data_IF_079724125222
#
_entry.id   IF_079724125222
#
_cell.length_a   1.000
_cell.length_b   1.000
_cell.length_c   1.000
_cell.angle_alpha   90.00
_cell.angle_beta   90.00
_cell.angle_gamma   90.00
#
_symmetry.space_group_name_H-M   'P 1'
#
loop_
_entity.id
_entity.type
_entity.pdbx_description
1 polymer ?
#
# COMPACT_ATOMS: atom_id res chain seq x y z
N UNK A 1 -20.41 -8.66 -2.62
CA UNK A 1 -21.76 -8.38 -2.52
C UNK A 1 -22.78 -9.77 -2.42
N UNK A 2 -22.67 -10.21 -3.87
CA UNK A 2 -23.47 -11.99 -4.10
C UNK A 2 -22.87 -12.70 -3.68
N UNK A 3 -21.68 -13.62 -2.91
CA UNK A 3 -21.26 -14.21 -2.29
C UNK A 3 -21.64 -14.41 -0.76
N UNK A 4 -21.73 -13.25 -0.36
CA UNK A 4 -22.08 -12.91 1.12
C UNK A 4 -24.12 -12.74 1.42
N UNK A 5 -24.75 -12.82 0.39
CA UNK A 5 -26.14 -13.04 0.05
C UNK A 5 -26.00 -14.47 -0.03
N UNK A 6 -25.58 -15.21 -0.98
CA UNK A 6 -25.57 -16.49 -0.67
C UNK A 6 -25.04 -17.41 0.65
N UNK A 7 -24.19 -16.89 1.21
CA UNK A 7 -23.68 -17.01 2.77
C UNK A 7 -25.30 -17.03 3.79
N UNK A 8 -25.63 -15.43 3.41
CA UNK A 8 -27.06 -15.31 4.02
C UNK A 8 -28.18 -16.08 4.22
N UNK A 9 -28.35 -16.86 2.97
CA UNK A 9 -29.56 -17.36 2.40
C UNK A 9 -29.11 -18.75 2.63
N UNK A 10 -28.13 -19.41 3.17
CA UNK A 10 -27.46 -20.82 3.06
C UNK A 10 -27.74 -20.39 4.78
N UNK A 11 -27.52 -19.84 5.73
CA UNK A 11 -28.00 -19.46 6.99
C UNK A 11 -29.63 -19.28 7.42
N UNK A 12 -30.19 -18.92 6.63
CA UNK A 12 -31.82 -18.36 6.58
C UNK A 12 -32.31 -19.69 6.33
N UNK A 13 -31.88 -20.73 5.31
CA UNK A 13 -32.22 -21.82 5.28
C UNK A 13 -32.42 -22.80 6.06
N UNK A 14 -31.15 -23.07 7.48
CA UNK A 14 -30.97 -23.25 8.53
C UNK A 14 -31.74 -22.87 9.17
N UNK A 15 -31.26 -21.79 10.04
CA UNK A 15 -32.33 -21.19 10.86
C UNK A 15 -34.14 -21.26 10.47
N UNK A 16 -34.65 -21.39 9.72
CA UNK A 16 -36.25 -21.88 9.08
C UNK A 16 -36.27 -23.06 9.50
N UNK A 17 -35.67 -24.06 8.91
CA UNK A 17 -35.42 -25.67 9.49
C UNK A 17 -35.63 -26.06 11.27
N UNK A 18 -34.49 -24.95 11.82
CA UNK A 18 -34.78 -25.28 13.61
C UNK A 18 -35.53 -24.48 14.18
N UNK A 19 -36.71 -23.54 13.28
CA UNK A 19 -38.03 -22.60 14.09
C UNK A 19 -38.38 -22.65 15.52
N UNK A 20 -36.91 -21.95 16.07
CA UNK A 20 -37.00 -22.01 17.36
C UNK A 20 -36.73 -20.49 17.93
N UNK A 21 -37.47 -20.03 19.09
CA UNK A 21 -37.42 -18.60 19.36
C UNK A 21 -36.08 -18.37 19.63
N UNK A 22 -34.98 -18.76 19.81
CA UNK A 22 -33.87 -18.60 19.77
C UNK A 22 -32.88 -18.14 18.66
N UNK A 23 -33.65 -18.58 17.31
CA UNK A 23 -33.26 -17.80 16.16
C UNK A 23 -33.61 -16.66 15.67
N UNK A 24 -34.66 -16.51 16.25
CA UNK A 24 -35.02 -14.71 16.09
C UNK A 24 -34.13 -13.82 15.99
N UNK A 25 -33.32 -13.65 17.19
CA UNK A 25 -32.44 -12.56 17.06
C UNK A 25 -31.31 -13.26 16.18
N UNK A 26 -31.22 -14.09 15.36
CA UNK A 26 -30.18 -14.21 14.20
C UNK A 26 -30.88 -13.87 12.81
N UNK A 27 -32.03 -14.44 12.73
CA UNK A 27 -33.00 -13.62 11.81
C UNK A 27 -33.15 -12.12 11.19
N UNK A 28 -33.16 -11.44 12.55
CA UNK A 28 -32.97 -9.62 12.59
C UNK A 28 -31.38 -9.43 12.44
N UNK A 29 -30.84 -10.02 12.45
CA UNK A 29 -28.91 -9.65 12.34
C UNK A 29 -28.78 -10.03 11.30
N UNK A 30 -29.58 -11.09 10.58
CA UNK A 30 -29.03 -10.94 9.21
C UNK A 30 -30.01 -10.26 8.29
N UNK A 31 -31.39 -9.86 8.19
CA UNK A 31 -31.66 -8.79 7.92
C UNK A 31 -31.19 -7.84 7.46
N UNK A 32 -30.30 -7.02 8.58
CA UNK A 32 -29.84 -5.96 9.12
C UNK A 32 -28.49 -5.72 8.16
N UNK A 33 -27.46 -6.96 7.99
CA UNK A 33 -26.46 -7.63 7.09
C UNK A 33 -26.94 -7.37 5.64
N UNK A 34 -28.04 -8.21 4.91
CA UNK A 34 -28.61 -7.98 4.42
C UNK A 34 -28.60 -6.85 3.52
N UNK A 35 -29.85 -5.87 4.48
CA UNK A 35 -29.91 -4.63 3.95
C UNK A 35 -28.54 -3.81 3.81
N UNK A 36 -27.10 -3.39 4.76
CA UNK A 36 -26.21 -3.32 4.79
C UNK A 36 -25.33 -3.39 3.33
N UNK A 37 -25.76 -4.69 2.85
CA UNK A 37 -24.43 -5.25 1.83
C UNK A 37 -25.52 -4.72 0.41
N UNK A 38 -26.47 -4.42 0.38
CA UNK A 38 -27.15 -4.68 -0.75
C UNK A 38 -27.73 -2.98 -0.91
N UNK A 39 -27.86 -2.18 0.30
CA UNK A 39 -28.30 -0.96 -0.01
C UNK A 39 -27.50 0.34 0.73
N UNK A 40 -26.18 0.15 1.62
CA UNK A 40 -25.96 0.54 2.54
C UNK A 40 -24.42 0.01 2.79
N UNK A 41 -23.64 0.21 1.95
CA UNK A 41 -22.32 -0.76 1.72
C UNK A 41 -21.42 0.46 2.64
N UNK A 42 -21.27 0.09 4.12
CA UNK A 42 -20.31 0.39 5.01
C UNK A 42 -18.67 -0.10 4.83
N UNK A 43 -17.70 0.20 5.08
CA UNK A 43 -16.16 0.02 4.66
C UNK A 43 -16.01 -1.64 5.64
N UNK A 44 -16.79 -1.23 6.94
CA UNK A 44 -16.58 -2.33 7.80
C UNK A 44 -17.60 -3.43 7.86
N UNK A 45 -18.99 -3.56 6.70
CA UNK A 45 -19.88 -4.60 7.05
C UNK A 45 -19.30 -6.28 6.97
N UNK A 46 -18.46 -6.25 5.91
CA UNK A 46 -18.04 -7.22 6.26
C UNK A 46 -17.34 -8.06 6.93
N UNK A 47 -16.29 -7.42 7.60
CA UNK A 47 -15.39 -7.67 8.55
C UNK A 47 -16.81 -8.12 10.05
N UNK A 48 -17.90 -7.06 10.03
CA UNK A 48 -18.68 -7.40 11.26
C UNK A 48 -19.62 -8.59 11.16
N UNK A 49 -19.97 -8.86 9.71
CA UNK A 49 -20.74 -9.94 9.29
C UNK A 49 -20.02 -11.04 9.23
N UNK A 50 -18.52 -11.31 8.94
CA UNK A 50 -17.27 -12.08 9.37
C UNK A 50 -17.94 -12.67 10.76
N UNK A 51 -17.51 -11.52 11.84
CA UNK A 51 -17.66 -11.60 12.91
C UNK A 51 -18.69 -12.34 13.46
N UNK A 52 -19.70 -12.16 13.07
CA UNK A 52 -21.05 -12.84 13.78
C UNK A 52 -21.15 -13.88 13.38
N UNK A 53 -20.70 -14.18 12.01
CA UNK A 53 -20.16 -15.91 12.03
C UNK A 53 -19.80 -16.63 12.94
N UNK A 54 -19.09 -16.45 12.82
CA UNK A 54 -17.83 -17.01 13.84
C UNK A 54 -17.74 -17.08 15.41
N UNK A 55 -18.51 -15.44 16.15
CA UNK A 55 -18.48 -15.80 17.21
C UNK A 55 -19.38 -16.47 17.56
N UNK A 56 -20.92 -15.90 16.68
CA UNK A 56 -22.11 -16.54 16.92
C UNK A 56 -23.09 -18.14 16.54
N UNK A 57 -22.88 -17.73 14.97
CA UNK A 57 -23.88 -18.59 14.20
C UNK A 57 -22.90 -20.01 14.02
N UNK A 58 -21.65 -19.96 14.05
CA UNK A 58 -21.41 -21.06 13.54
C UNK A 58 -20.88 -22.32 15.25
N UNK A 59 -20.92 -21.39 16.11
CA UNK A 59 -20.97 -22.15 17.66
C UNK A 59 -22.80 -22.32 17.77
N UNK A 60 -23.44 -21.98 17.54
CA UNK A 60 -24.77 -22.06 17.50
C UNK A 60 -25.33 -23.34 16.26
N UNK A 61 -24.90 -23.31 15.58
CA UNK A 61 -25.21 -24.85 14.74
C UNK A 61 -24.04 -25.61 14.79
N UNK A 62 -23.63 -25.53 15.32
CA UNK A 62 -22.19 -26.78 15.60
C UNK A 62 -22.60 -27.24 17.21
N UNK A 63 -23.08 -26.82 17.94
CA UNK A 63 -24.40 -27.10 19.31
C UNK A 63 -25.55 -27.62 18.71
N UNK A 64 -26.21 -27.48 17.86
CA UNK A 64 -27.31 -27.61 16.96
C UNK A 64 -27.13 -29.18 16.48
N UNK A 65 -25.97 -29.39 15.77
CA UNK A 65 -25.94 -30.88 15.18
C UNK A 65 -24.94 -31.95 16.18
N UNK A 66 -24.69 -31.53 17.49
CA UNK A 66 -24.21 -32.63 18.27
C UNK A 66 -25.75 -32.93 19.25
N UNK A 67 -26.78 -32.09 19.21
CA UNK A 67 -28.10 -32.49 20.02
C UNK A 67 -29.48 -32.86 19.18
N UNK A 68 -29.13 -32.50 18.02
CA UNK A 68 -30.48 -32.45 16.84
C UNK A 68 -30.72 -34.35 16.29
N UNK A 69 -31.76 -34.48 16.65
CA UNK A 69 -32.09 -35.88 16.43
C UNK A 69 -32.73 -35.82 14.59
N UNK A 70 -33.25 -34.76 14.05
CA UNK A 70 -33.46 -34.59 13.07
C UNK A 70 -32.71 -34.54 12.13
N UNK A 71 -32.53 -35.85 11.22
CA UNK A 71 -31.27 -36.07 9.69
C UNK A 71 -31.53 -35.23 8.64
N UNK A 72 -32.51 -34.28 8.65
CA UNK A 72 -32.76 -33.26 7.26
C UNK A 72 -32.43 -31.73 7.87
N UNK A 73 -32.19 -31.58 9.01
CA UNK A 73 -31.20 -30.74 9.48
C UNK A 73 -30.48 -30.41 9.88
N UNK A 74 -29.79 -31.81 10.39
CA UNK A 74 -28.32 -32.17 10.49
C UNK A 74 -27.51 -32.25 8.82
N UNK A 75 -28.42 -32.49 7.82
CA UNK A 75 -27.91 -32.03 6.38
C UNK A 75 -27.84 -30.84 6.04
N UNK A 76 -28.91 -30.08 6.48
CA UNK A 76 -28.49 -28.76 5.79
C UNK A 76 -27.20 -27.95 6.66
N UNK A 77 -27.36 -28.55 7.76
CA UNK A 77 -26.38 -27.70 8.98
C UNK A 77 -25.09 -27.95 8.42
N UNK A 78 -24.73 -29.92 8.14
CA UNK A 78 -23.89 -29.70 7.39
C UNK A 78 -23.16 -29.45 5.76
N UNK A 79 -24.36 -29.00 4.93
CA UNK A 79 -23.85 -28.14 3.68
C UNK A 79 -23.82 -26.85 3.76
N UNK A 80 -24.54 -26.52 5.01
CA UNK A 80 -24.15 -24.99 4.85
C UNK A 80 -22.92 -25.03 5.43
N UNK A 81 -22.06 -25.80 6.58
CA UNK A 81 -20.48 -25.71 6.60
C UNK A 81 -19.77 -26.22 5.78
N UNK A 82 -20.12 -27.00 4.74
CA UNK A 82 -19.20 -27.47 3.26
C UNK A 82 -19.31 -25.86 2.45
N UNK A 83 -20.42 -25.65 2.34
CA UNK A 83 -20.20 -24.47 1.34
C UNK A 83 -19.48 -23.39 2.27
N UNK A 84 -19.60 -22.61 3.48
CA UNK A 84 -19.14 -22.75 4.25
C UNK A 84 -17.13 -22.48 3.87
N UNK A 85 -16.97 -23.01 5.12
CA UNK A 85 -15.49 -23.99 5.16
C UNK A 85 -14.95 -23.73 3.65
N UNK A 86 -15.09 -24.10 2.52
CA UNK A 86 -15.06 -23.82 1.16
C UNK A 86 -14.42 -21.99 0.64
N UNK A 87 -15.81 -21.65 0.98
CA UNK A 87 -15.22 -20.21 0.81
C UNK A 87 -14.79 -19.52 1.87
N UNK A 88 -14.21 -19.45 2.99
CA UNK A 88 -14.33 -18.63 4.43
C UNK A 88 -12.25 -19.27 4.07
N UNK A 89 -11.89 -20.69 4.02
CA UNK A 89 -10.51 -21.36 3.63
C UNK A 89 -10.03 -20.52 3.09
N UNK A 90 -10.51 -20.27 1.38
CA UNK A 90 -10.31 -19.91 0.15
C UNK A 90 -9.72 -18.10 0.46
N UNK A 91 -11.06 -17.54 1.41
CA UNK A 91 -10.60 -16.15 1.48
C UNK A 91 -10.04 -15.71 2.40
N UNK A 92 -9.78 -16.50 3.77
CA UNK A 92 -8.29 -16.34 4.76
C UNK A 92 -7.13 -16.43 4.40
N UNK A 93 -7.28 -17.65 3.35
CA UNK A 93 -5.79 -18.29 2.68
C UNK A 93 -5.56 -16.97 1.37
N UNK A 94 -6.59 -16.76 0.91
CA UNK A 94 -6.35 -15.43 -0.47
C UNK A 94 -5.72 -14.36 0.61
N UNK A 95 -6.37 -13.89 1.82
CA UNK A 95 -6.43 -12.74 2.37
C UNK A 95 -4.82 -13.20 3.24
N UNK A 96 -4.57 -14.31 3.47
CA UNK A 96 -3.40 -14.48 4.15
C UNK A 96 -2.35 -14.74 2.93
N UNK A 97 -2.29 -14.84 2.25
CA UNK A 97 -1.23 -14.79 0.86
C UNK A 97 -1.13 -13.64 0.70
N UNK A 98 -2.20 -12.83 0.84
CA UNK A 98 -1.80 -11.17 0.18
C UNK A 98 -1.19 -10.61 1.31
N UNK A 99 -1.31 -10.46 2.39
CA UNK A 99 -0.65 -10.05 3.25
C UNK A 99 0.64 -10.89 3.84
N UNK A 100 0.98 -11.95 3.14
CA UNK A 100 2.49 -12.34 3.49
C UNK A 100 3.38 -12.27 2.09
N UNK A 101 2.68 -11.79 1.39
CA UNK A 101 2.75 -11.17 0.02
C UNK A 101 3.60 -10.05 0.14
N UNK A 102 2.66 -8.94 0.38
CA UNK A 102 3.41 -7.53 0.65
C UNK A 102 4.14 -7.78 1.96
N UNK A 103 4.30 -8.73 3.18
CA UNK A 103 5.35 -8.61 3.82
C UNK A 103 6.07 -9.12 3.63
N UNK A 104 6.80 -9.90 2.53
CA UNK A 104 7.80 -10.39 2.11
C UNK A 104 8.51 -9.54 1.10
N UNK A 105 7.25 -8.71 0.23
CA UNK A 105 7.42 -7.88 -1.08
C UNK A 105 7.98 -6.95 0.10
N UNK A 106 7.95 -6.20 0.70
CA UNK A 106 8.30 -4.65 1.87
C UNK A 106 9.75 -5.81 2.40
N UNK A 107 9.92 -6.75 3.06
CA UNK A 107 11.09 -6.71 3.53
C UNK A 107 12.29 -7.02 2.96
N UNK A 108 11.83 -7.64 1.15
CA UNK A 108 13.11 -7.40 0.06
C UNK A 108 13.67 -6.28 -0.28
N UNK A 109 12.77 -5.15 -0.46
CA UNK A 109 12.69 -3.92 -0.62
C UNK A 109 13.81 -3.40 0.62
N UNK A 110 13.16 -2.95 1.64
CA UNK A 110 13.72 -2.90 2.93
C UNK A 110 15.23 -2.85 2.97
N UNK A 111 15.02 -4.61 2.64
CA UNK A 111 17.09 -5.03 2.65
C UNK A 111 17.95 -4.46 1.61
N UNK A 112 17.33 -4.44 0.26
CA UNK A 112 18.26 -3.91 -0.86
C UNK A 112 18.14 -2.54 -0.43
N UNK A 113 17.43 -1.62 0.01
CA UNK A 113 17.72 0.02 0.46
C UNK A 113 18.33 0.17 1.41
N UNK A 114 18.32 -1.09 2.41
CA UNK A 114 19.03 -0.84 3.90
C UNK A 114 21.01 -1.21 3.05
N UNK A 115 21.29 -1.76 2.21
CA UNK A 115 22.10 -2.26 2.36
C UNK A 115 23.16 -0.74 0.87
N UNK A 116 22.17 -0.08 -0.15
CA UNK A 116 22.37 0.52 -1.00
C UNK A 116 22.69 2.03 0.16
N UNK A 117 22.11 1.81 1.23
CA UNK A 117 22.02 3.58 1.83
C UNK A 117 23.48 3.07 3.16
N UNK A 118 24.17 2.28 3.24
CA UNK A 118 25.49 1.88 3.44
C UNK A 118 26.62 3.15 2.58
N UNK A 119 26.21 2.43 1.32
CA UNK A 119 26.79 3.26 0.01
C UNK A 119 26.76 5.14 0.25
N UNK A 120 25.43 5.36 0.17
CA UNK A 120 25.36 6.58 0.39
C UNK A 120 25.54 6.93 1.61
N UNK A 121 26.07 6.89 2.88
CA UNK A 121 26.66 7.27 3.62
C UNK A 121 28.19 7.74 3.50
N UNK A 122 28.65 6.72 2.09
CA UNK A 122 29.94 7.24 2.14
C UNK A 122 30.09 8.43 1.00
N UNK A 123 28.75 8.69 0.54
CA UNK A 123 28.96 10.01 -0.58
C UNK A 123 28.94 11.72 0.36
N UNK A 124 27.64 11.40 1.47
CA UNK A 124 27.80 12.81 2.63
C UNK A 124 27.14 11.54 3.63
N UNK A 125 27.49 11.98 4.96
CA UNK A 125 26.74 11.49 6.25
C UNK A 125 25.67 12.59 6.35
N UNK A 126 24.27 11.45 6.91
CA UNK A 126 22.80 11.77 6.39
C UNK A 126 21.91 11.25 7.60
N UNK A 127 20.84 11.43 7.93
CA UNK A 127 19.79 11.15 8.73
C UNK A 127 19.13 10.29 8.10
N UNK A 128 18.75 9.23 8.19
CA UNK A 128 18.54 8.34 6.97
C UNK A 128 16.93 8.22 7.89
N UNK A 129 15.92 8.00 7.27
CA UNK A 129 13.88 8.29 7.58
C UNK A 129 13.63 7.29 6.85
N UNK A 130 13.07 6.23 7.67
CA UNK A 130 12.56 4.80 6.52
C UNK A 130 10.95 4.47 7.22
N UNK A 131 9.87 4.29 5.96
CA UNK A 131 8.43 4.59 6.70
C UNK A 131 7.99 3.13 6.23
N UNK A 132 7.59 1.91 7.33
CA UNK A 132 7.12 0.84 6.56
C UNK A 132 5.37 1.06 6.92
N UNK A 133 4.35 1.21 5.82
CA UNK A 133 3.31 1.40 4.97
C UNK A 133 3.07 -0.01 4.62
N UNK A 134 2.04 0.29 4.03
CA UNK A 134 1.82 -0.79 2.97
C UNK A 134 2.85 -0.63 1.89
N UNK A 135 4.00 0.20 2.04
CA UNK A 135 4.95 -0.13 1.05
C UNK A 135 6.21 0.63 1.87
N UNK A 136 7.32 0.49 0.85
CA UNK A 136 8.16 1.25 1.53
C UNK A 136 9.31 2.69 0.72
N UNK A 137 8.64 3.35 1.81
CA UNK A 137 9.46 4.83 1.54
C UNK A 137 10.59 5.14 2.61
N UNK A 138 10.97 6.07 2.15
CA UNK A 138 12.65 6.49 2.72
C UNK A 138 12.55 8.27 2.63
N UNK A 139 13.11 8.95 3.55
CA UNK A 139 13.77 10.63 3.47
C UNK A 139 15.15 10.66 3.67
N UNK A 140 15.66 11.17 3.13
CA UNK A 140 17.06 11.57 3.13
C UNK A 140 17.34 13.33 3.99
N UNK A 141 17.61 13.34 5.41
CA UNK A 141 18.07 14.75 5.66
C UNK A 141 19.84 15.03 5.72
N UNK A 142 20.18 15.86 5.01
CA UNK A 142 21.73 16.05 5.00
C UNK A 142 21.51 17.86 5.37
N UNK A 143 22.65 18.44 5.81
CA UNK A 143 22.95 19.71 5.95
C UNK A 143 24.58 19.67 7.68
N UNK A 144 24.23 21.14 7.82
CA UNK A 144 25.48 20.78 8.71
C UNK A 144 25.27 20.87 9.99
N UNK A 145 24.22 20.65 10.19
CA UNK A 145 23.32 20.13 11.40
C UNK A 145 23.92 18.56 12.08
N UNK A 146 24.07 17.67 10.86
CA UNK A 146 23.71 16.69 10.39
C UNK A 146 25.43 16.41 10.98
N UNK A 147 26.26 17.04 9.85
CA UNK A 147 27.29 16.38 9.26
C UNK A 147 28.35 17.91 9.29
N UNK A 148 28.32 18.40 10.73
CA UNK A 148 29.07 20.18 10.49
C UNK A 148 30.50 20.22 10.66
N UNK A 149 31.24 18.65 10.40
CA UNK A 149 32.61 19.13 10.22
C UNK A 149 32.68 19.20 8.77
N UNK A 150 32.14 18.79 8.03
CA UNK A 150 32.15 18.45 6.31
C UNK A 150 31.43 20.18 5.88
N UNK A 151 32.07 20.58 4.44
CA UNK A 151 31.53 21.17 3.98
C UNK A 151 29.82 20.70 3.08
N UNK A 152 29.29 21.52 3.06
CA UNK A 152 27.79 21.28 2.15
C UNK A 152 27.89 21.92 0.81
N UNK A 153 27.64 21.09 -0.02
CA UNK A 153 27.38 21.74 -1.72
C UNK A 153 26.15 20.66 -2.70
N UNK A 154 25.97 21.85 -3.36
CA UNK A 154 25.16 21.33 -4.39
C UNK A 154 25.05 19.80 -4.83
N UNK A 155 26.58 19.71 -5.57
CA UNK A 155 27.22 18.91 -5.92
C UNK A 155 26.53 17.51 -4.89
N UNK A 156 27.06 17.47 -3.56
CA UNK A 156 26.63 16.68 -2.69
C UNK A 156 25.45 15.95 -2.49
N UNK A 157 24.18 17.04 -3.01
CA UNK A 157 22.72 17.14 -3.37
C UNK A 157 22.55 16.46 -4.35
N UNK A 158 23.05 16.39 -6.00
CA UNK A 158 22.95 15.72 -6.57
C UNK A 158 23.67 14.77 -6.58
N UNK A 159 24.72 14.10 -6.33
CA UNK A 159 24.95 12.33 -6.10
C UNK A 159 24.14 11.89 -5.33
N UNK A 160 23.54 12.37 -4.68
CA UNK A 160 22.78 11.91 -3.51
C UNK A 160 21.06 11.72 -3.78
N UNK A 161 20.72 12.50 -5.06
CA UNK A 161 19.40 12.20 -5.54
C UNK A 161 19.65 11.38 -6.99
N UNK A 162 20.72 11.17 -7.40
CA UNK A 162 21.52 10.29 -8.75
C UNK A 162 21.15 8.84 -7.80
N UNK A 163 21.89 8.76 -6.38
CA UNK A 163 21.46 7.79 -6.15
C UNK A 163 20.64 7.14 -5.73
N UNK A 164 19.94 8.10 -5.04
CA UNK A 164 18.04 7.92 -4.89
C UNK A 164 17.50 7.15 -6.21
N UNK A 165 17.31 7.72 -7.34
CA UNK A 165 17.42 7.49 -8.67
C UNK A 165 17.46 6.09 -8.77
N UNK A 166 18.91 5.94 -9.05
CA UNK A 166 19.45 4.35 -9.41
C UNK A 166 18.70 3.38 -8.17
N UNK A 167 19.26 3.51 -7.22
CA UNK A 167 18.51 2.84 -5.97
C UNK A 167 17.08 2.39 -6.39
N UNK A 168 16.32 3.57 -6.95
CA UNK A 168 15.08 2.93 -7.06
C UNK A 168 14.74 2.13 -8.36
N UNK A 169 15.77 2.25 -9.01
CA UNK A 169 15.39 1.59 -10.39
C UNK A 169 16.08 -0.22 -9.90
N UNK A 170 17.12 0.05 -9.11
CA UNK A 170 17.57 -0.94 -8.62
C UNK A 170 16.43 -2.03 -8.11
N UNK A 171 15.87 -1.23 -7.19
CA UNK A 171 15.03 -2.00 -6.52
C UNK A 171 13.61 -2.89 -7.43
N UNK A 172 12.76 -2.14 -8.53
CA UNK A 172 11.92 -2.38 -9.40
C UNK A 172 12.60 -3.43 -10.11
N UNK A 173 14.02 -3.55 -10.20
CA UNK A 173 14.46 -4.79 -11.58
C UNK A 173 14.30 -6.02 -10.36
N UNK A 174 15.00 -5.67 -9.09
CA UNK A 174 15.11 -6.69 -8.22
C UNK A 174 13.22 -7.64 -8.03
N UNK A 175 12.62 -6.56 -7.97
CA UNK A 175 11.62 -6.94 -7.73
C UNK A 175 10.59 -7.52 -9.12
N UNK A 176 11.34 -7.14 -10.46
CA UNK A 176 10.76 -7.69 -11.41
C UNK A 176 11.24 -9.28 -11.48
N UNK A 177 12.71 -9.77 -10.67
CA UNK A 177 13.45 -10.89 -10.81
C UNK A 177 12.81 -11.64 -9.56
N UNK A 178 12.24 -11.26 -8.97
CA UNK A 178 11.36 -12.13 -7.67
C UNK A 178 9.92 -12.28 -7.66
N UNK A 179 9.00 -11.24 -8.75
CA UNK A 179 7.77 -10.98 -8.58
C UNK A 179 6.83 -12.62 -8.79
N UNK A 180 7.57 -13.57 -9.65
CA UNK A 180 7.45 -14.65 -9.64
C UNK A 180 7.30 -15.93 -9.19
N UNK A 181 8.10 -15.67 -7.41
CA UNK A 181 7.77 -15.93 -5.98
C UNK A 181 7.12 -15.77 -5.58
N UNK A 182 6.25 -15.01 -5.42
CA UNK A 182 4.75 -14.59 -4.90
C UNK A 182 3.92 -15.51 -4.74
N UNK A 183 3.58 -15.81 -3.58
CA UNK A 183 2.44 -16.53 -3.48
C UNK A 183 1.11 -15.70 -4.33
N UNK A 184 0.89 -14.32 -4.66
CA UNK A 184 0.16 -13.82 -5.47
C UNK A 184 0.61 -12.37 -6.14
N UNK A 185 0.22 -12.74 -7.54
CA UNK A 185 0.98 -11.78 -8.19
C UNK A 185 0.26 -10.13 -7.78
N UNK A 186 2.02 -9.67 -7.36
CA UNK A 186 1.14 -7.82 -6.83
C UNK A 186 2.43 -7.00 -8.08
N UNK A 187 2.07 -6.16 -8.24
CA UNK A 187 2.55 -4.77 -8.91
C UNK A 187 2.89 -3.69 -7.86
N UNK A 188 4.05 -3.09 -8.38
CA UNK A 188 4.68 -1.67 -7.54
C UNK A 188 4.68 -0.57 -8.52
N UNK A 189 4.26 0.49 -8.36
CA UNK A 189 4.75 2.00 -8.87
C UNK A 189 5.30 2.64 -8.07
N UNK A 190 6.90 3.00 -8.34
CA UNK A 190 7.87 3.67 -8.12
C UNK A 190 7.60 5.30 -8.32
N UNK A 191 7.59 5.96 -7.49
CA UNK A 191 7.44 7.50 -7.26
C UNK A 191 9.01 8.72 -6.35
N UNK A 192 9.41 9.06 -7.12
CA UNK A 192 10.11 10.11 -6.48
C UNK A 192 9.65 11.66 -6.55
N UNK A 193 9.61 12.33 -4.92
CA UNK A 193 9.08 13.55 -5.40
C UNK A 193 10.09 14.19 -4.70
N UNK A 194 10.89 15.12 -5.91
CA UNK A 194 11.77 15.98 -6.12
C UNK A 194 11.45 17.27 -4.99
N UNK A 195 11.87 17.45 -3.74
CA UNK A 195 11.28 18.91 -3.09
C UNK A 195 12.69 19.30 -2.13
N UNK A 196 12.65 20.35 -2.65
CA UNK A 196 14.24 21.59 -2.56
C UNK A 196 14.35 22.28 -1.15
N UNK A 197 12.70 22.38 -0.62
CA UNK A 197 12.87 23.46 0.86
C UNK A 197 13.66 23.12 2.25
N UNK A 198 14.31 23.81 2.47
CA UNK A 198 14.94 23.55 3.76
C UNK A 198 14.16 23.70 4.92
N UNK A 199 14.37 22.53 5.88
CA UNK A 199 13.42 22.19 6.80
C UNK A 199 14.48 22.59 8.52
N UNK A 200 14.07 22.44 9.12
CA UNK A 200 14.12 22.78 10.35
C UNK A 200 14.09 21.41 11.63
N UNK A 201 15.18 20.80 11.82
CA UNK A 201 14.96 19.67 12.96
C UNK A 201 15.09 19.57 13.63
N UNK A 202 14.29 19.15 14.89
CA UNK A 202 14.43 19.03 16.56
C UNK A 202 15.18 17.84 16.75
N UNK A 203 16.13 16.96 17.60
CA UNK A 203 15.38 16.15 18.32
C UNK A 203 14.83 16.23 19.51
N UNK A 204 14.09 14.82 19.50
CA UNK A 204 13.10 14.45 20.62
C UNK A 204 13.26 13.34 21.31
N UNK A 205 14.49 13.70 22.83
CA UNK A 205 15.09 12.85 23.19
C UNK A 205 14.11 12.14 24.08
N UNK A 206 13.11 11.70 24.31
CA UNK A 206 12.17 11.23 24.73
C UNK A 206 11.83 10.13 23.91
N UNK A 207 11.97 10.40 22.37
CA UNK A 207 11.52 9.09 21.72
C UNK A 207 12.65 8.70 20.55
N UNK A 208 13.38 9.61 20.67
CA UNK A 208 15.27 9.01 19.84
C UNK A 208 14.86 9.35 18.76
N UNK A 209 14.03 10.50 18.42
CA UNK A 209 13.57 10.43 17.10
C UNK A 209 14.22 12.37 16.56
N UNK A 210 14.07 12.32 15.22
CA UNK A 210 14.45 13.66 14.98
C UNK A 210 12.57 14.06 14.69
N UNK A 211 12.35 14.92 14.79
CA UNK A 211 10.99 15.70 14.70
C UNK A 211 11.34 16.93 13.46
N UNK A 212 10.31 17.34 12.66
CA UNK A 212 10.95 18.15 11.65
C UNK A 212 9.76 19.60 11.92
N UNK A 213 10.51 20.61 12.86
CA UNK A 213 9.72 21.48 13.16
C UNK A 213 8.43 22.51 11.92
N UNK A 214 7.33 22.56 12.19
CA UNK A 214 6.75 23.55 12.71
C UNK A 214 5.46 23.04 10.69
N UNK A 215 4.43 23.74 11.05
CA UNK A 215 3.48 23.32 9.52
C UNK A 215 3.92 22.88 8.36
N UNK A 216 5.38 23.00 8.24
CA UNK A 216 6.04 22.59 7.01
C UNK A 216 5.62 21.12 6.33
N UNK A 217 6.25 19.98 7.77
CA UNK A 217 5.84 19.27 7.65
C UNK A 217 4.75 18.27 7.13
N UNK A 218 3.62 19.25 7.89
CA UNK A 218 2.19 19.23 7.84
C UNK A 218 1.63 19.27 5.72
N UNK A 219 2.34 20.03 5.56
CA UNK A 219 1.92 20.05 3.94
C UNK A 219 2.44 19.03 2.86
N UNK A 220 4.03 18.64 3.54
CA UNK A 220 4.99 17.63 2.52
C UNK A 220 4.10 16.42 2.83
N UNK A 221 3.66 16.29 3.80
CA UNK A 221 3.05 14.77 4.01
C UNK A 221 1.59 14.52 3.26
N UNK A 222 0.75 16.19 3.41
CA UNK A 222 -0.11 16.23 2.64
C UNK A 222 -0.40 16.29 0.80
N UNK A 223 0.68 15.89 0.40
CA UNK A 223 1.06 16.27 -1.01
C UNK A 223 1.64 14.72 -0.97
N UNK A 224 2.14 14.05 -0.34
CA UNK A 224 2.74 12.88 -0.26
C UNK A 224 1.72 12.24 -0.52
N UNK A 225 0.83 11.91 0.09
CA UNK A 225 -0.34 11.32 0.45
C UNK A 225 -1.50 11.80 -0.92
N UNK A 226 -1.74 12.54 -1.45
CA UNK A 226 -2.25 12.87 -2.79
C UNK A 226 -1.44 12.57 -3.72
N UNK A 227 -0.28 12.48 -4.02
CA UNK A 227 0.69 12.17 -5.17
C UNK A 227 0.29 10.45 -5.61
N UNK A 228 0.45 9.69 -4.23
CA UNK A 228 0.03 8.77 -4.59
C UNK A 228 -1.03 8.28 -5.24
N UNK A 229 -2.03 9.09 -5.14
CA UNK A 229 -3.55 9.25 -5.94
C UNK A 229 -3.52 10.19 -7.26
N UNK A 230 -2.62 10.81 -7.78
CA UNK A 230 -2.76 11.67 -8.32
C UNK A 230 -2.83 11.29 -9.75
N UNK A 231 -3.35 11.94 -10.88
CA UNK A 231 -3.95 11.89 -12.29
C UNK A 231 -3.04 12.61 -13.03
N UNK A 232 -2.79 12.01 -14.25
CA UNK A 232 -2.29 13.18 -15.32
C UNK A 232 -3.38 13.83 -15.51
N UNK A 233 -3.15 15.32 -15.69
CA UNK A 233 -4.02 16.49 -15.69
C UNK A 233 -5.20 16.15 -17.22
N UNK A 234 -6.48 16.32 -16.65
CA UNK A 234 -7.28 16.11 -17.57
C UNK A 234 -7.34 15.18 -18.58
N UNK A 235 -6.65 13.61 -17.76
CA UNK A 235 -6.88 12.52 -17.73
C UNK A 235 -7.16 11.08 -16.30
N UNK A 236 -8.13 10.52 -16.62
CA UNK A 236 -8.12 9.39 -15.23
C UNK A 236 -6.86 8.15 -15.44
N UNK A 237 -6.01 8.59 -15.94
CA UNK A 237 -4.64 7.89 -15.84
C UNK A 237 -3.73 8.20 -14.52
N UNK A 238 -2.97 7.48 -13.63
CA UNK A 238 -2.48 7.53 -12.58
C UNK A 238 -1.47 8.10 -13.42
N UNK A 239 -0.28 9.30 -12.69
CA UNK A 239 0.47 9.52 -12.71
C UNK A 239 1.95 8.47 -12.55
N UNK A 240 1.59 7.85 -11.96
CA UNK A 240 2.86 6.36 -11.21
C UNK A 240 1.87 5.17 -12.72
N UNK A 241 3.13 4.05 -12.46
CA UNK A 241 2.68 3.29 -13.47
C UNK A 241 3.43 2.04 -13.24
N UNK A 242 3.13 0.63 -13.39
CA UNK A 242 4.21 -0.57 -13.36
C UNK A 242 5.43 -0.47 -14.31
N UNK A 243 6.55 -0.64 -13.72
CA UNK A 243 7.76 -0.70 -14.80
C UNK A 243 7.81 0.23 -15.25
N UNK A 244 7.30 1.47 -14.52
CA UNK A 244 8.19 3.20 -15.14
C UNK A 244 8.36 3.53 -13.65
N UNK A 245 9.11 4.36 -13.64
CA UNK A 245 9.66 5.19 -12.41
C UNK A 245 9.11 6.52 -12.87
N UNK A 246 8.27 7.55 -11.99
CA UNK A 246 7.86 8.73 -12.11
C UNK A 246 8.33 9.31 -10.65
N UNK A 247 8.91 10.79 -11.45
CA UNK A 247 9.63 11.54 -11.19
C UNK A 247 8.63 13.07 -10.48
N UNK A 248 8.37 13.18 -9.58
CA UNK A 248 7.73 14.60 -9.39
C UNK A 248 8.21 15.65 -9.33
N UNK A 249 8.15 16.86 -9.81
CA UNK A 249 8.58 17.99 -9.06
C UNK A 249 8.46 19.61 -9.37
N UNK A 250 8.54 20.70 -9.09
CA UNK A 250 8.40 22.09 -9.43
C UNK A 250 9.77 22.46 -10.26
N UNK A 251 9.14 23.17 -11.07
CA UNK A 251 10.01 24.14 -11.89
C UNK A 251 10.79 23.18 -12.63
N UNK A 252 11.57 24.28 -13.97
CA UNK A 252 12.40 23.91 -14.56
C UNK A 252 13.99 23.25 -14.84
N UNK A 253 14.34 23.68 -13.75
CA UNK A 253 15.58 23.13 -13.01
C UNK A 253 15.69 21.72 -12.91
N UNK A 254 14.89 21.46 -11.73
CA UNK A 254 14.78 20.17 -11.08
C UNK A 254 14.55 19.28 -12.71
N UNK A 255 13.76 19.87 -13.71
CA UNK A 255 13.38 18.89 -14.78
C UNK A 255 15.16 18.23 -15.31
N UNK A 256 15.65 19.23 -15.84
CA UNK A 256 16.68 19.94 -16.28
C UNK A 256 17.77 18.66 -15.90
N UNK A 257 17.73 19.21 -14.28
CA UNK A 257 18.71 17.73 -13.31
C UNK A 257 18.47 16.74 -13.73
N UNK A 258 16.89 15.96 -13.37
CA UNK A 258 16.80 14.74 -13.71
C UNK A 258 16.95 13.48 -15.07
N UNK A 259 16.49 14.88 -16.02
CA UNK A 259 16.93 14.20 -17.24
C UNK A 259 18.44 14.71 -17.45
N UNK A 260 19.28 14.61 -16.95
CA UNK A 260 20.92 14.19 -17.07
C UNK A 260 20.90 12.76 -16.33
N UNK A 261 20.44 12.62 -15.29
CA UNK A 261 20.34 11.62 -14.36
C UNK A 261 19.79 10.06 -15.18
N UNK A 262 18.89 10.92 -15.92
CA UNK A 262 18.08 9.40 -16.80
C UNK A 262 18.70 9.22 -18.11
N UNK A 263 19.16 10.52 -18.53
CA UNK A 263 20.01 10.39 -19.58
C UNK A 263 21.86 9.46 -19.48
N UNK A 264 21.76 9.29 -18.43
CA UNK A 264 23.19 8.64 -18.04
C UNK A 264 22.32 7.14 -17.71
N UNK A 265 21.26 6.73 -17.21
CA UNK A 265 21.21 5.36 -16.68
C UNK A 265 20.59 4.79 -17.99
N UNK A 266 19.91 5.19 -19.14
CA UNK A 266 19.42 5.56 -20.10
C UNK A 266 20.71 5.09 -21.02
N UNK A 267 22.51 5.67 -21.08
CA UNK A 267 23.13 4.81 -21.82
C UNK A 267 23.66 3.61 -20.79
N UNK A 268 23.49 3.22 -19.62
CA UNK A 268 24.04 2.09 -18.83
C UNK A 268 22.58 1.19 -18.93
N UNK A 269 21.96 1.01 -20.02
CA UNK A 269 20.73 0.16 -20.25
C UNK A 269 19.61 -0.32 -19.16
N UNK A 270 19.36 0.62 -17.96
CA UNK A 270 18.69 0.66 -16.89
C UNK A 270 17.52 1.10 -17.43
N UNK A 271 17.31 2.18 -18.15
CA UNK A 271 15.68 2.96 -18.59
C UNK A 271 15.99 2.98 -19.74
N UNK A 272 14.54 2.97 -20.56
CA UNK A 272 13.91 3.06 -22.05
C UNK A 272 14.43 4.49 -22.47
N UNK A 273 14.59 4.49 -23.82
CA UNK A 273 14.48 5.81 -24.11
C UNK A 273 13.30 6.46 -24.20
N UNK A 274 12.15 6.74 -23.36
CA UNK A 274 10.79 6.75 -23.49
C UNK A 274 10.35 7.78 -22.89
N UNK A 275 11.27 9.03 -22.43
CA UNK A 275 10.39 9.68 -21.59
C UNK A 275 9.61 10.59 -21.91
N UNK A 276 8.38 10.61 -20.65
CA UNK A 276 6.83 11.21 -20.88
C UNK A 276 7.16 12.49 -20.12
N UNK A 277 6.67 13.06 -20.64
CA UNK A 277 6.65 14.94 -19.63
C UNK A 277 5.15 14.92 -19.57
N UNK A 278 4.88 14.53 -18.20
CA UNK A 278 3.72 14.84 -17.75
C UNK A 278 3.06 15.97 -16.83
N UNK A 279 2.19 16.51 -17.19
CA UNK A 279 1.15 17.42 -15.96
C UNK A 279 0.44 16.52 -15.12
N UNK A 280 0.82 16.79 -13.88
CA UNK A 280 -0.12 16.34 -12.48
C UNK A 280 -1.42 17.15 -12.38
N UNK A 281 -2.45 16.38 -12.07
CA UNK A 281 -3.57 17.38 -11.62
C UNK A 281 -3.33 17.96 -10.28
N UNK A 282 -4.47 19.31 -10.56
CA UNK A 282 -3.78 20.64 -9.52
C UNK A 282 -4.45 19.72 -8.24
N UNK A 283 -3.65 19.64 -7.17
CA UNK A 283 -4.03 19.04 -5.63
C UNK A 283 -4.35 19.97 -5.06
N UNK A 284 -5.72 19.80 -4.05
CA UNK A 284 -6.08 20.88 -2.95
C UNK A 284 -4.80 21.65 -2.47
N UNK A 285 -4.86 22.86 -3.14
CA UNK A 285 -4.09 24.42 -2.70
C UNK A 285 -2.60 23.94 -2.90
N UNK A 286 -1.81 23.00 -4.10
CA UNK A 286 -0.62 23.13 -4.69
C UNK A 286 -1.13 22.74 -6.10
N UNK A 287 -0.98 23.67 -6.88
CA UNK A 287 -1.11 23.92 -8.41
C UNK A 287 0.49 24.18 -9.53
N UNK A 288 0.60 23.56 -10.18
CA UNK A 288 2.18 23.86 -11.09
C UNK A 288 3.26 22.16 -10.93
N UNK A 289 2.38 21.29 -10.76
CA UNK A 289 3.35 19.95 -10.19
C UNK A 289 3.00 19.31 -11.91
N UNK A 290 4.73 19.01 -12.00
CA UNK A 290 5.55 18.39 -12.99
C UNK A 290 5.75 17.17 -13.01
N UNK A 291 5.95 15.73 -13.79
CA UNK A 291 6.33 14.71 -13.70
C UNK A 291 7.21 13.93 -15.12
N UNK A 292 7.91 13.50 -14.14
CA UNK A 292 8.85 12.96 -15.76
C UNK A 292 8.15 11.18 -15.62
N UNK A 293 8.21 10.74 -16.57
CA UNK A 293 7.86 8.64 -16.63
C UNK A 293 8.77 8.22 -17.43
N UNK A 294 9.39 7.20 -17.00
CA UNK A 294 10.32 6.75 -17.80
C UNK A 294 9.99 5.16 -17.53
N UNK A 295 10.23 4.39 -18.80
CA UNK A 295 10.39 2.88 -18.25
C UNK A 295 11.69 2.30 -18.04
N UNK A 296 11.53 0.75 -17.32
CA UNK A 296 12.68 0.23 -16.81
C UNK A 296 13.29 -0.78 -18.60
N UNK A 297 13.87 -0.77 -18.83
CA UNK A 297 14.26 -2.10 -19.81
C UNK A 297 14.09 -3.09 -19.44
#
# INVERSE_FOLDING_TARGET
>A
SDKLNQQIDGICEVITALNSSETEKYSLALDIFENELNNEIKADTEQRFQRFLREEIHPFFQAHLEIQTDENIKNKIQNYFRQVFIQNDLFYANRKNLDDSITLLNRKLADILDQKQVIAQEIFPHYFERFKSDGVEHNLYIGHNIAPELAYSAKIVHELRYWQLETICTMEYEFHLFKKDLPISLDIASLIFVYNEKIDIRFRMDEKRFDVDGAFNSNFEIIKKRLDKAHVKDSTERITSPGKITIVYFGMENQREYLQYINRLQKQNVLKADVEFLKVEDLQGITGLLALRVSLV
#
